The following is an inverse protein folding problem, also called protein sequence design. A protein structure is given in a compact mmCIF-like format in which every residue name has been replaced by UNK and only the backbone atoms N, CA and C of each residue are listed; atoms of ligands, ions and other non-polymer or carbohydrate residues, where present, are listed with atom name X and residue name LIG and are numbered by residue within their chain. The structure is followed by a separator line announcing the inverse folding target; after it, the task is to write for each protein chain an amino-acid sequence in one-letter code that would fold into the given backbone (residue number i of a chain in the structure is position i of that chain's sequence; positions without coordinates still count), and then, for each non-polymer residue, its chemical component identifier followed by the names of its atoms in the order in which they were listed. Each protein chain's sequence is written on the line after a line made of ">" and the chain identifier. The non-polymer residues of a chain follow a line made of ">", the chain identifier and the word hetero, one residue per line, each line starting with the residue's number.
data_IF_071408759402
#
_entry.id   IF_071408759402
#
_cell.length_a   1.000
_cell.length_b   1.000
_cell.length_c   1.000
_cell.angle_alpha   90.00
_cell.angle_beta   90.00
_cell.angle_gamma   90.00
#
_symmetry.space_group_name_H-M   'P 1'
#
loop_
_entity.id
_entity.type
_entity.pdbx_description
1 polymer ?
#
# COMPACT_ATOMS: atom_id res chain seq x y z
N UNK A 1 -6.33 -11.85 -27.89
CA UNK A 1 -7.31 -10.97 -27.44
C UNK A 1 -6.89 -9.84 -27.65
N UNK A 2 -8.01 -8.65 -27.79
CA UNK A 2 -7.12 -7.60 -28.72
C UNK A 2 -7.16 -6.63 -27.68
N UNK A 3 -6.05 -5.23 -27.64
CA UNK A 3 -5.47 -4.64 -26.44
C UNK A 3 -6.57 -3.78 -26.05
N UNK A 4 -7.97 -3.81 -26.36
CA UNK A 4 -9.26 -3.15 -25.87
C UNK A 4 -9.60 -4.15 -24.83
N UNK A 5 -9.75 -5.43 -24.97
CA UNK A 5 -10.19 -6.63 -24.16
C UNK A 5 -9.48 -6.65 -23.11
N UNK A 6 -8.42 -6.60 -23.39
CA UNK A 6 -7.34 -6.62 -21.95
C UNK A 6 -7.16 -5.41 -21.11
N UNK A 7 -7.69 -4.00 -21.74
CA UNK A 7 -7.80 -3.42 -21.19
C UNK A 7 -9.16 -3.06 -20.20
N UNK A 8 -10.18 -3.45 -20.99
CA UNK A 8 -11.46 -3.99 -20.46
C UNK A 8 -11.90 -4.55 -19.68
N UNK A 9 -10.94 -6.07 -19.34
CA UNK A 9 -10.81 -7.08 -18.68
C UNK A 9 -10.01 -6.43 -17.46
N UNK A 10 -8.76 -6.43 -17.36
CA UNK A 10 -7.91 -5.75 -16.31
C UNK A 10 -8.60 -4.15 -15.83
N UNK A 11 -9.36 -3.71 -16.18
CA UNK A 11 -9.84 -2.64 -15.45
C UNK A 11 -11.72 -2.73 -14.93
N UNK A 12 -11.97 -3.98 -15.16
CA UNK A 12 -13.28 -4.50 -14.41
C UNK A 12 -12.53 -5.23 -12.94
N UNK A 13 -11.45 -6.24 -13.19
CA UNK A 13 -10.94 -6.73 -12.08
C UNK A 13 -10.83 -5.55 -10.83
N UNK A 14 -9.90 -4.57 -11.50
CA UNK A 14 -9.38 -3.30 -10.59
C UNK A 14 -9.95 -2.84 -9.68
N UNK A 15 -11.32 -2.45 -10.86
CA UNK A 15 -12.60 -1.89 -10.07
C UNK A 15 -13.62 -3.02 -9.31
N UNK A 16 -13.65 -4.33 -9.72
CA UNK A 16 -14.32 -5.47 -8.62
C UNK A 16 -13.35 -5.42 -6.77
N UNK A 17 -12.20 -5.38 -7.32
CA UNK A 17 -11.10 -5.19 -6.17
C UNK A 17 -11.10 -3.93 -5.43
N UNK A 18 -11.67 -2.87 -5.79
CA UNK A 18 -11.72 -1.41 -5.53
C UNK A 18 -12.97 -1.95 -4.70
N UNK A 19 -14.44 -1.99 -5.30
CA UNK A 19 -15.39 -2.39 -4.56
C UNK A 19 -15.33 -3.04 -3.61
N UNK A 20 -14.59 -3.99 -3.42
CA UNK A 20 -14.27 -4.98 -2.21
C UNK A 20 -13.01 -4.29 -0.95
N UNK A 21 -12.72 -3.48 -1.48
CA UNK A 21 -11.92 -2.87 -0.49
C UNK A 21 -12.13 -2.03 0.30
N UNK A 22 -13.45 -1.19 -0.68
CA UNK A 22 -14.27 -0.25 -0.13
C UNK A 22 -15.29 -0.42 0.95
N UNK A 23 -15.76 -1.79 0.13
CA UNK A 23 -16.97 -2.40 1.33
C UNK A 23 -16.12 -3.11 2.90
N UNK A 24 -14.84 -3.68 2.94
CA UNK A 24 -14.29 -4.05 3.94
C UNK A 24 -13.70 -2.59 4.58
N UNK A 25 -13.30 -1.57 4.11
CA UNK A 25 -13.00 -0.72 5.05
C UNK A 25 -14.36 -0.05 5.53
N UNK A 26 -15.24 0.40 4.89
CA UNK A 26 -16.44 0.78 5.95
C UNK A 26 -17.15 -0.09 6.50
N UNK A 27 -17.40 -1.41 6.43
CA UNK A 27 -17.21 -2.66 7.53
C UNK A 27 -16.24 -2.35 8.90
N UNK A 28 -14.77 -2.46 8.21
CA UNK A 28 -13.89 -2.10 9.23
C UNK A 28 -13.92 -0.74 10.59
N UNK A 29 -14.23 0.02 9.45
CA UNK A 29 -14.59 1.56 10.37
C UNK A 29 -15.83 0.93 11.19
N UNK A 30 -17.34 0.58 10.62
CA UNK A 30 -18.47 0.27 11.64
C UNK A 30 -17.80 -0.74 13.15
N UNK A 31 -17.17 -1.63 12.46
CA UNK A 31 -16.76 -3.01 13.77
C UNK A 31 -15.72 -1.85 15.13
N UNK A 32 -15.17 -0.95 14.12
CA UNK A 32 -14.46 0.14 14.88
C UNK A 32 -15.32 0.90 15.79
N UNK A 33 -16.46 1.44 15.56
CA UNK A 33 -17.68 2.16 16.51
C UNK A 33 -18.19 1.26 17.23
N UNK A 34 -18.34 -0.18 17.27
CA UNK A 34 -19.29 -1.04 17.80
C UNK A 34 -17.97 -1.83 19.23
N UNK A 35 -17.10 -2.39 18.48
CA UNK A 35 -15.69 -2.61 19.43
C UNK A 35 -14.71 -1.61 20.23
N UNK A 36 -14.94 -1.37 21.22
CA UNK A 36 -13.32 -0.57 21.90
C UNK A 36 -12.26 -0.85 20.77
N UNK A 37 -11.56 0.46 20.74
CA UNK A 37 -10.53 0.64 19.85
C UNK A 37 -9.42 -0.81 19.89
N UNK A 38 -9.16 -1.55 18.90
CA UNK A 38 -8.37 -2.55 19.23
C UNK A 38 -7.48 -2.11 17.99
N UNK A 39 -5.92 -2.53 18.44
CA UNK A 39 -4.88 -2.11 17.41
C UNK A 39 -4.74 -3.10 16.19
N UNK A 40 -5.43 -3.99 16.23
CA UNK A 40 -5.90 -4.89 15.05
C UNK A 40 -6.76 -4.02 13.92
N UNK A 41 -7.73 -3.37 14.82
CA UNK A 41 -8.71 -2.73 13.74
C UNK A 41 -8.16 -1.61 13.14
N UNK A 42 -7.33 -1.16 13.82
CA UNK A 42 -6.62 0.69 13.38
C UNK A 42 -5.90 -0.05 12.00
N UNK A 43 -4.95 -0.74 12.38
CA UNK A 43 -3.89 -2.04 10.98
C UNK A 43 -4.88 -2.33 9.80
N UNK A 44 -5.86 -2.92 10.32
CA UNK A 44 -6.85 -3.28 9.10
C UNK A 44 -7.49 -2.14 8.45
N UNK A 45 -8.03 -1.32 9.29
CA UNK A 45 -8.50 0.33 8.56
C UNK A 45 -7.07 0.76 7.58
N UNK A 46 -5.99 1.07 7.90
CA UNK A 46 -4.61 1.18 7.10
C UNK A 46 -4.29 0.60 6.24
N UNK A 47 -4.02 -0.90 6.41
CA UNK A 47 -4.24 -1.87 5.36
C UNK A 47 -4.72 -1.62 3.89
N UNK A 48 -6.52 -2.07 4.29
CA UNK A 48 -7.37 -1.55 3.57
C UNK A 48 -7.18 -0.29 2.61
N UNK A 49 -6.57 0.80 3.13
CA UNK A 49 -6.92 2.31 2.80
C UNK A 49 -5.30 2.24 1.53
N UNK A 50 -4.30 1.57 1.96
CA UNK A 50 -3.29 1.51 1.31
C UNK A 50 -3.78 0.37 0.11
N UNK A 51 -4.52 -0.05 0.49
CA UNK A 51 -4.92 -1.29 -0.89
C UNK A 51 -5.47 -0.72 -1.95
N UNK A 52 -6.32 0.59 -1.61
CA UNK A 52 -7.17 0.83 -2.54
C UNK A 52 -6.77 2.30 -2.92
N UNK A 53 -5.60 3.07 -2.47
CA UNK A 53 -4.31 4.04 -3.08
C UNK A 53 -3.98 2.96 -4.15
N UNK A 54 -3.49 1.88 -3.71
CA UNK A 54 -2.51 1.08 -5.04
C UNK A 54 -3.41 0.79 -5.65
N UNK A 55 -4.86 0.15 -6.17
CA UNK A 55 -5.74 -0.02 -7.05
C UNK A 55 -6.15 0.78 -7.84
N UNK A 56 -6.27 2.06 -7.47
CA UNK A 56 -6.54 3.04 -7.53
C UNK A 56 -5.65 3.31 -8.89
N UNK A 57 -4.23 3.57 -8.13
CA UNK A 57 -3.22 4.21 -8.84
C UNK A 57 -2.90 3.08 -10.12
N UNK A 58 -2.80 1.99 -9.73
CA UNK A 58 -2.98 0.88 -11.22
C UNK A 58 -4.52 1.13 -12.35
N UNK A 59 -5.23 1.02 -12.03
CA UNK A 59 -6.80 1.72 -12.70
C UNK A 59 -6.23 3.21 -13.28
N UNK A 60 -5.41 3.90 -12.68
CA UNK A 60 -4.60 5.37 -13.04
C UNK A 60 -4.03 4.84 -14.29
N UNK A 61 -3.12 4.06 -14.15
CA UNK A 61 -1.52 3.67 -15.21
C UNK A 61 -3.26 3.38 -16.34
N UNK A 62 -3.76 1.70 -16.31
CA UNK A 62 -4.21 1.29 -17.39
C UNK A 62 -5.23 2.29 -18.31
N UNK A 63 -6.11 3.47 -17.52
CA UNK A 63 -7.08 4.56 -18.18
C UNK A 63 -5.98 5.90 -18.97
N UNK A 64 -4.59 5.70 -18.72
CA UNK A 64 -4.03 7.01 -18.93
C UNK A 64 -3.68 6.97 -20.54
N UNK A 65 -4.01 7.92 -20.91
CA UNK A 65 -3.69 8.20 -22.61
C UNK A 65 -2.72 8.05 -22.58
N UNK A 66 -1.58 7.61 -24.02
CA UNK A 66 -0.32 7.76 -24.24
C UNK A 66 -0.09 9.45 -24.49
N UNK A 67 -1.10 10.15 -24.87
CA UNK A 67 -0.58 11.49 -24.58
C UNK A 67 0.06 12.58 -23.34
N UNK A 68 -0.23 11.34 -22.44
CA UNK A 68 0.08 11.93 -20.94
C UNK A 68 1.39 12.51 -21.01
N UNK A 69 1.30 13.57 -19.76
CA UNK A 69 3.24 14.32 -19.97
C UNK A 69 3.96 13.52 -18.89
N UNK A 70 5.28 13.52 -19.04
CA UNK A 70 6.24 12.60 -18.36
C UNK A 70 5.64 13.11 -16.84
N UNK A 71 5.46 14.23 -16.62
CA UNK A 71 5.59 14.58 -15.12
C UNK A 71 3.88 14.39 -14.46
N UNK A 72 3.22 13.63 -14.97
CA UNK A 72 1.84 12.73 -14.66
C UNK A 72 1.85 11.91 -13.81
N UNK A 73 2.85 10.96 -15.10
CA UNK A 73 3.14 9.71 -15.38
C UNK A 73 3.73 9.29 -13.56
N UNK A 74 5.34 10.09 -13.63
CA UNK A 74 6.05 10.24 -12.52
C UNK A 74 5.56 10.66 -11.23
N UNK A 75 4.46 11.48 -11.05
CA UNK A 75 3.48 11.78 -9.80
C UNK A 75 2.52 10.38 -9.59
N UNK A 76 2.17 9.96 -10.79
CA UNK A 76 1.36 8.54 -10.20
C UNK A 76 1.85 7.69 -10.27
N UNK A 77 3.12 7.28 -10.79
CA UNK A 77 4.36 6.47 -9.82
C UNK A 77 4.52 6.31 -8.81
N UNK A 78 4.54 7.21 -8.20
CA UNK A 78 5.30 8.13 -6.70
C UNK A 78 3.74 7.38 -5.84
N UNK A 79 2.42 8.18 -6.28
CA UNK A 79 1.53 7.94 -5.78
C UNK A 79 1.45 6.62 -4.87
N UNK A 80 1.29 5.40 -6.30
CA UNK A 80 1.85 3.83 -6.28
C UNK A 80 2.52 3.17 -5.47
N UNK A 81 3.80 4.03 -5.77
CA UNK A 81 4.91 3.07 -5.09
C UNK A 81 4.73 3.27 -3.21
N UNK A 82 4.15 4.62 -2.74
CA UNK A 82 3.77 5.03 -1.64
C UNK A 82 2.82 4.16 -1.13
N UNK A 83 1.57 4.08 -1.98
CA UNK A 83 0.66 3.25 -1.61
C UNK A 83 1.48 1.62 -1.03
N UNK A 84 1.61 1.17 -2.03
CA UNK A 84 2.65 -0.26 -1.56
C UNK A 84 3.16 -0.55 -0.62
N UNK A 85 3.78 0.33 -0.29
CA UNK A 85 4.91 0.40 0.89
C UNK A 85 3.81 0.65 2.08
N UNK A 86 2.83 1.39 2.26
CA UNK A 86 1.99 1.29 2.92
C UNK A 86 0.99 -0.15 3.24
N UNK A 87 1.06 -0.28 2.41
CA UNK A 87 0.25 -1.70 1.92
C UNK A 87 1.27 -3.08 2.54
N UNK A 88 2.19 -2.81 2.93
CA UNK A 88 3.47 -4.26 2.44
C UNK A 88 3.61 -3.84 4.30
N UNK A 89 3.79 -2.65 4.97
CA UNK A 89 4.43 -2.81 6.05
C UNK A 89 3.04 -2.80 7.24
N UNK A 90 2.22 -2.02 7.02
CA UNK A 90 0.77 -2.86 7.24
C UNK A 90 0.85 -3.95 7.38
N UNK A 91 0.79 -4.90 6.36
CA UNK A 91 0.62 -6.11 6.32
C UNK A 91 1.48 -6.80 7.84
N UNK A 92 3.13 -6.38 7.02
CA UNK A 92 4.10 -6.75 8.01
C UNK A 92 3.64 -6.76 9.81
N UNK A 93 3.24 -5.75 10.09
CA UNK A 93 2.65 -5.22 11.16
C UNK A 93 1.60 -6.23 11.79
N UNK A 94 0.60 -6.29 10.99
CA UNK A 94 -0.46 -6.96 11.20
C UNK A 94 -0.44 -8.50 11.44
N UNK A 95 0.25 -9.34 10.87
CA UNK A 95 0.74 -10.66 10.75
C UNK A 95 1.65 -10.43 12.12
N UNK A 96 2.84 -9.37 12.32
CA UNK A 96 3.19 -9.54 13.87
C UNK A 96 2.44 -9.56 14.73
N UNK A 97 1.41 -8.71 15.09
CA UNK A 97 0.82 -8.25 16.18
C UNK A 97 -0.07 -9.87 16.07
N UNK A 98 -0.47 -10.30 15.39
CA UNK A 98 -1.47 -11.66 15.19
C UNK A 98 -0.66 -12.50 15.68
N UNK A 99 0.65 -12.61 15.30
CA UNK A 99 1.70 -14.03 15.71
C UNK A 99 1.89 -13.39 17.23
N UNK A 100 2.16 -12.34 17.66
CA UNK A 100 2.51 -12.43 18.82
C UNK A 100 0.80 -12.38 19.87
N UNK A 101 -0.10 -12.11 19.41
CA UNK A 101 -1.22 -12.92 20.18
C UNK A 101 -1.76 -14.18 20.31
N UNK A 102 -0.99 -15.36 19.27
CA UNK A 102 -1.01 -16.50 19.02
C UNK A 102 0.30 -17.21 20.29
N UNK A 103 1.43 -16.11 20.32
CA UNK A 103 2.38 -16.52 21.04
C UNK A 103 2.52 -16.29 22.57
N UNK A 104 1.51 -15.72 23.07
CA UNK A 104 1.00 -15.20 24.72
C UNK A 104 1.76 -16.12 25.25
N UNK A 105 2.20 -17.06 25.24
CA UNK A 105 2.35 -18.55 26.48
C UNK A 105 4.10 -18.99 26.45
N UNK A 106 4.59 -18.02 25.21
CA UNK A 106 6.20 -18.70 25.50
C UNK A 106 7.15 -17.03 25.43
N UNK A 107 8.38 -17.18 25.66
CA UNK A 107 9.14 -16.62 25.90
C UNK A 107 9.28 -15.06 25.03
N UNK A 108 10.04 -14.59 26.03
CA UNK A 108 10.30 -12.57 25.70
C UNK A 108 10.70 -12.14 24.57
N UNK A 109 12.10 -13.45 23.62
CA UNK A 109 13.07 -13.05 23.08
C UNK A 109 12.17 -13.27 21.87
N UNK A 110 11.03 -13.88 21.14
CA UNK A 110 10.48 -14.16 20.39
C UNK A 110 9.81 -13.02 19.68
N UNK A 111 9.50 -11.98 20.89
CA UNK A 111 9.07 -10.60 20.82
C UNK A 111 9.99 -9.69 20.27
N UNK A 112 11.06 -9.26 20.71
CA UNK A 112 12.48 -8.73 20.59
C UNK A 112 12.50 -8.55 19.37
N UNK A 113 12.58 -9.85 18.71
CA UNK A 113 13.18 -10.62 17.30
C UNK A 113 12.07 -9.87 16.39
N UNK A 114 11.01 -9.94 16.45
CA UNK A 114 9.92 -9.39 15.57
C UNK A 114 9.95 -8.24 15.37
N UNK A 115 9.89 -7.21 16.63
CA UNK A 115 10.00 -5.79 16.56
C UNK A 115 11.25 -5.54 15.80
N UNK A 116 12.52 -6.16 15.82
CA UNK A 116 13.69 -5.66 15.02
C UNK A 116 13.70 -6.22 13.76
N UNK A 117 13.19 -7.49 13.23
CA UNK A 117 13.12 -7.63 11.91
C UNK A 117 11.83 -6.56 11.27
N UNK A 118 10.95 -6.13 11.99
CA UNK A 118 9.81 -4.59 11.19
C UNK A 118 10.74 -3.76 11.46
N UNK A 119 11.08 -3.08 12.32
CA UNK A 119 11.84 -2.16 12.35
C UNK A 119 13.22 -1.80 11.11
N UNK A 120 14.04 -3.05 11.14
CA UNK A 120 14.85 -3.08 9.72
C UNK A 120 13.96 -3.30 8.47
N UNK A 121 12.89 -3.95 8.41
CA UNK A 121 11.98 -3.70 7.18
C UNK A 121 11.36 -2.37 6.93
N UNK A 122 11.62 -1.42 7.75
CA UNK A 122 10.87 -0.13 7.98
C UNK A 122 11.97 0.80 7.47
N UNK A 123 12.80 0.69 8.18
CA UNK A 123 14.21 1.28 7.93
C UNK A 123 14.91 1.36 6.48
N UNK A 124 14.66 0.34 6.07
CA UNK A 124 15.04 -0.10 4.51
C UNK A 124 14.14 0.29 3.26
N UNK A 125 12.80 0.30 3.58
CA UNK A 125 11.69 0.67 3.06
C UNK A 125 12.07 2.23 2.66
N UNK A 126 12.17 3.43 4.06
CA UNK A 126 11.94 4.41 4.13
C UNK A 126 13.14 4.78 3.24
N UNK A 127 14.38 4.32 3.48
CA UNK A 127 15.29 4.58 2.71
C UNK A 127 15.52 4.09 1.34
N UNK A 128 14.63 3.40 0.76
CA UNK A 128 14.40 3.03 -0.71
C UNK A 128 13.63 4.10 -0.77
N UNK A 129 12.46 4.90 -0.78
CA UNK A 129 11.61 5.90 -1.18
C UNK A 129 12.66 6.44 -1.37
N UNK A 130 13.24 7.49 0.05
CA UNK A 130 14.50 8.64 0.19
C UNK A 130 15.39 8.63 -1.09
N UNK A 131 15.88 7.77 -1.40
CA UNK A 131 17.11 7.10 -2.54
C UNK A 131 16.22 7.35 -4.17
N UNK A 132 15.02 6.82 -4.26
CA UNK A 132 14.14 7.20 -5.73
C UNK A 132 13.17 8.06 -5.39
N UNK A 133 12.82 9.32 -4.37
CA UNK A 133 12.39 10.49 -4.57
C UNK A 133 13.35 11.18 -4.92
N UNK A 134 15.29 11.35 -4.94
CA UNK A 134 16.45 12.28 -4.94
C UNK A 134 16.83 12.10 -6.06
N UNK A 135 16.20 10.40 -6.97
CA UNK A 135 16.97 10.22 -8.00
C UNK A 135 16.23 10.98 -8.97
N UNK A 136 14.24 11.19 -8.88
CA UNK A 136 13.57 11.50 -9.33
C UNK A 136 13.43 13.28 -9.53
N UNK A 137 14.40 13.52 -8.76
CA UNK A 137 14.19 15.19 -8.45
C UNK A 137 15.15 15.54 -9.18
N UNK A 138 16.41 14.48 -9.31
CA UNK A 138 17.49 15.33 -10.29
C UNK A 138 17.02 14.93 -11.60
N UNK A 139 16.65 13.79 -12.34
CA UNK A 139 16.13 13.58 -13.82
C UNK A 139 15.19 15.11 -14.00
N UNK A 140 14.25 15.54 -13.35
CA UNK A 140 13.63 16.25 -12.93
C UNK A 140 14.18 17.43 -13.43
N UNK A 141 14.96 17.66 -12.84
CA UNK A 141 15.89 19.20 -12.76
C UNK A 141 16.69 18.97 -14.30
N UNK A 142 17.27 18.09 -14.24
CA UNK A 142 17.88 17.78 -15.56
C UNK A 142 16.94 18.49 -17.14
N UNK A 143 15.98 17.13 -17.05
CA UNK A 143 15.28 17.85 -18.17
C UNK A 143 14.35 19.09 -18.48
N UNK A 144 14.65 20.09 -17.18
CA UNK A 144 14.29 21.59 -17.53
C UNK A 144 15.29 22.52 -18.12
N UNK A 145 16.69 21.98 -18.35
CA UNK A 145 17.72 22.97 -18.19
C UNK A 145 17.89 22.42 -19.92
#
# INVERSE_FOLDING_TARGET
>A
MNYIQILAYAGFWLGAVIMINIHNLIASILLCRIHKVNVSTILKIIFTFGQIVQSVGNFGIYMTPETATFVQCAALQSFISVGNIITRLSLSAFLLWRLRQLDNNKKSIDKLVCIVLFTIRAAFTVSFLFKNTHFFLKEIIILQL
#
